data_IF_220736743593
#
_entry.id   IF_220736743593
#
_cell.length_a   1.000
_cell.length_b   1.000
_cell.length_c   1.000
_cell.angle_alpha   90.00
_cell.angle_beta   90.00
_cell.angle_gamma   90.00
#
_symmetry.space_group_name_H-M   'P 1'
#
loop_
_entity.id
_entity.type
_entity.pdbx_description
1 polymer ?
#
# COMPACT_ATOMS: atom_id res chain seq x y z
N UNK A 1 -0.54 8.69 8.13
CA UNK A 1 -1.97 8.23 7.85
C UNK A 1 -3.18 8.42 8.29
N UNK A 2 -4.05 8.43 7.91
CA UNK A 2 -5.09 8.64 8.53
C UNK A 2 -6.39 8.64 7.28
N UNK A 3 -7.56 7.73 8.56
CA UNK A 3 -8.65 7.22 7.30
C UNK A 3 -9.54 7.75 8.09
N UNK A 4 -10.60 8.67 7.69
CA UNK A 4 -12.28 8.83 8.33
C UNK A 4 -13.11 8.46 7.17
N UNK A 5 -14.11 7.10 8.06
CA UNK A 5 -15.04 7.06 7.78
C UNK A 5 -16.35 7.76 8.43
N UNK A 6 -17.21 7.91 7.16
CA UNK A 6 -18.54 8.82 7.23
C UNK A 6 -19.31 8.14 7.10
N UNK A 7 -20.22 7.85 8.20
CA UNK A 7 -20.93 6.65 8.23
C UNK A 7 -22.48 6.70 8.52
N UNK A 8 -23.71 5.83 8.29
CA UNK A 8 -24.40 5.96 8.70
C UNK A 8 -25.57 5.47 7.47
N UNK A 9 -26.71 5.04 7.51
CA UNK A 9 -27.90 4.47 6.62
C UNK A 9 -28.11 4.90 5.42
N UNK A 10 -28.84 4.26 4.53
CA UNK A 10 -28.97 5.28 3.22
C UNK A 10 -29.67 6.18 3.56
N UNK A 11 -29.28 7.80 2.84
CA UNK A 11 -30.22 8.79 2.83
C UNK A 11 -29.86 9.82 3.59
N UNK A 12 -29.17 9.61 4.76
CA UNK A 12 -28.52 10.63 5.68
C UNK A 12 -27.79 11.67 5.27
N UNK A 13 -27.31 11.80 3.77
CA UNK A 13 -26.48 12.65 3.26
C UNK A 13 -25.36 12.44 3.15
N UNK A 14 -24.61 11.46 3.82
CA UNK A 14 -23.05 11.08 3.71
C UNK A 14 -22.11 11.82 2.19
N UNK A 15 -22.99 11.37 1.19
CA UNK A 15 -22.13 11.95 -0.02
C UNK A 15 -22.36 13.63 -0.07
N UNK A 16 -23.15 14.25 0.08
CA UNK A 16 -23.16 15.74 0.13
C UNK A 16 -22.61 16.28 1.36
N UNK A 17 -22.08 15.45 2.52
CA UNK A 17 -21.61 16.31 3.45
C UNK A 17 -20.21 15.70 2.78
N UNK A 18 -19.79 14.88 2.51
CA UNK A 18 -18.36 14.85 1.81
C UNK A 18 -17.88 15.51 0.39
N UNK A 19 -18.63 15.77 -0.42
CA UNK A 19 -18.81 16.85 -1.83
C UNK A 19 -18.43 17.86 -0.55
N UNK A 20 -19.22 18.56 0.44
CA UNK A 20 -19.12 19.93 1.15
C UNK A 20 -17.62 20.26 1.67
N UNK A 21 -17.29 19.26 2.59
CA UNK A 21 -16.30 19.34 3.82
C UNK A 21 -15.00 18.43 3.10
N UNK A 22 -14.91 17.88 2.09
CA UNK A 22 -13.63 17.38 1.37
C UNK A 22 -13.72 17.02 -0.29
N UNK A 23 -14.58 17.30 -0.82
CA UNK A 23 -14.42 17.05 -2.40
C UNK A 23 -13.58 18.72 -2.80
N UNK A 24 -12.29 18.07 -3.81
CA UNK A 24 -11.91 19.59 -4.48
C UNK A 24 -10.40 19.90 -3.75
N UNK A 25 -9.68 18.98 -2.69
CA UNK A 25 -8.70 19.25 -1.77
C UNK A 25 -7.99 18.57 -1.80
N UNK A 26 -6.50 19.05 -1.75
CA UNK A 26 -5.44 18.06 -2.30
C UNK A 26 -4.80 17.15 -1.45
N UNK A 27 -5.29 17.31 -0.05
CA UNK A 27 -4.96 16.72 1.12
C UNK A 27 -6.09 15.39 1.23
N UNK A 28 -7.12 15.36 0.68
CA UNK A 28 -7.84 13.98 0.35
C UNK A 28 -7.95 13.65 -0.45
N UNK A 29 -8.39 12.11 -0.55
CA UNK A 29 -8.72 11.47 -1.40
C UNK A 29 -9.83 10.52 -0.52
N UNK A 30 -11.13 10.74 -1.73
CA UNK A 30 -12.46 10.08 -1.35
C UNK A 30 -12.69 8.93 -1.97
N UNK A 31 -12.60 7.49 -0.71
CA UNK A 31 -13.57 6.77 -1.32
C UNK A 31 -14.74 6.27 -1.22
N UNK A 32 -15.04 5.96 -2.20
CA UNK A 32 -16.73 5.92 -2.73
C UNK A 32 -16.92 5.45 -4.31
N UNK A 33 -17.40 3.66 -4.39
CA UNK A 33 -17.02 3.15 -5.26
C UNK A 33 -17.97 3.42 -5.96
N UNK A 34 -19.66 3.70 -5.78
CA UNK A 34 -20.65 4.28 -6.47
C UNK A 34 -20.26 5.85 -7.62
N UNK A 35 -19.62 6.17 -6.30
CA UNK A 35 -19.31 7.73 -7.53
C UNK A 35 -18.01 7.89 -8.30
N UNK A 36 -16.86 6.78 -7.90
CA UNK A 36 -16.15 6.31 -8.92
C UNK A 36 -16.77 6.12 -10.03
N UNK A 37 -17.84 4.99 -10.16
CA UNK A 37 -18.58 4.33 -11.33
C UNK A 37 -18.72 5.40 -12.25
N UNK A 38 -19.84 6.30 -11.54
CA UNK A 38 -20.00 7.63 -11.63
C UNK A 38 -19.14 8.45 -12.32
N UNK A 39 -18.31 8.65 -12.43
CA UNK A 39 -16.79 9.76 -12.38
C UNK A 39 -16.43 9.02 -14.26
N UNK A 40 -15.82 7.45 -14.06
CA UNK A 40 -15.10 6.80 -15.44
C UNK A 40 -16.17 6.56 -16.16
N UNK A 41 -17.55 6.33 -15.97
CA UNK A 41 -18.73 5.80 -16.77
C UNK A 41 -20.09 6.65 -16.89
N UNK A 42 -19.88 7.59 -16.30
CA UNK A 42 -21.25 8.39 -16.22
C UNK A 42 -22.76 8.15 -15.81
N UNK A 43 -22.58 6.75 -15.37
CA UNK A 43 -23.40 6.27 -14.44
C UNK A 43 -23.21 5.24 -13.54
N UNK A 44 -24.39 5.09 -12.68
CA UNK A 44 -24.28 3.84 -11.54
C UNK A 44 -24.38 2.76 -12.33
N UNK A 45 -25.12 2.64 -13.02
CA UNK A 45 -25.23 0.98 -14.02
C UNK A 45 -24.40 0.50 -14.34
N UNK A 46 -23.31 0.87 -14.31
CA UNK A 46 -21.80 0.51 -14.50
C UNK A 46 -21.40 -0.62 -13.60
N UNK A 47 -21.77 -0.30 -12.57
CA UNK A 47 -21.98 -1.44 -11.20
C UNK A 47 -22.81 -2.60 -11.40
N UNK A 48 -23.65 -2.28 -12.72
CA UNK A 48 -24.35 -3.68 -12.56
C UNK A 48 -23.47 -4.70 -13.89
N UNK A 49 -22.68 -4.27 -14.70
CA UNK A 49 -21.49 -4.70 -15.65
C UNK A 49 -20.07 -5.15 -15.08
N UNK A 50 -20.12 -6.46 -15.08
CA UNK A 50 -18.97 -7.37 -14.33
C UNK A 50 -17.57 -6.73 -14.74
N UNK A 51 -17.58 -6.12 -15.83
CA UNK A 51 -15.99 -5.29 -16.53
C UNK A 51 -15.73 -4.22 -15.79
N UNK A 52 -16.86 -3.18 -15.96
CA UNK A 52 -16.75 -1.57 -15.58
C UNK A 52 -17.12 -1.46 -13.87
N UNK A 53 -17.22 -2.84 -13.20
CA UNK A 53 -17.27 -3.08 -11.84
C UNK A 53 -15.93 -3.11 -11.66
N UNK A 54 -15.18 -4.01 -11.88
CA UNK A 54 -13.82 -4.81 -11.85
C UNK A 54 -13.50 -3.22 -11.83
N UNK A 55 -12.79 -2.45 -13.33
CA UNK A 55 -12.16 -1.20 -13.51
C UNK A 55 -12.29 -0.42 -12.68
N UNK A 56 -13.74 -0.07 -12.23
CA UNK A 56 -13.75 0.98 -11.24
C UNK A 56 -13.40 0.42 -10.03
N UNK A 57 -13.51 -0.73 -8.91
CA UNK A 57 -12.92 -1.60 -8.07
C UNK A 57 -11.59 -1.15 -7.98
N UNK A 58 -10.66 -1.19 -9.38
CA UNK A 58 -9.30 -0.99 -9.91
C UNK A 58 -8.45 0.46 -9.17
N UNK A 59 -9.40 0.87 -10.40
CA UNK A 59 -9.21 2.63 -9.92
C UNK A 59 -9.37 3.17 -8.43
N UNK A 60 -10.45 2.75 -7.88
CA UNK A 60 -10.35 3.49 -6.60
C UNK A 60 -9.45 2.50 -5.39
N UNK A 61 -9.47 1.16 -5.81
CA UNK A 61 -8.28 0.60 -5.10
C UNK A 61 -6.95 1.54 -4.82
N UNK A 62 -6.70 1.72 -6.30
CA UNK A 62 -5.22 2.26 -6.46
C UNK A 62 -4.91 3.64 -5.93
N UNK A 63 -6.16 4.81 -6.28
CA UNK A 63 -6.63 5.79 -5.55
C UNK A 63 -6.23 6.08 -3.66
N UNK A 64 -6.82 5.39 -3.23
CA UNK A 64 -6.59 4.49 -2.41
C UNK A 64 -5.49 4.50 -1.40
N UNK A 65 -4.55 3.77 -1.92
CA UNK A 65 -3.72 2.90 -1.76
C UNK A 65 -2.26 4.23 -1.79
N UNK A 66 -2.31 4.56 -2.66
CA UNK A 66 -1.44 6.29 -3.07
C UNK A 66 -1.55 6.89 -2.23
N UNK A 67 -2.72 7.54 -2.02
CA UNK A 67 -3.50 7.82 -1.57
C UNK A 67 -2.43 8.16 0.47
N UNK A 68 -2.67 6.66 0.69
CA UNK A 68 -2.58 6.74 1.95
C UNK A 68 -1.12 6.46 2.32
N UNK A 69 -0.38 6.19 0.89
CA UNK A 69 1.29 5.94 0.98
C UNK A 69 1.79 7.84 0.83
N UNK A 70 1.29 8.29 0.10
CA UNK A 70 1.37 10.54 0.07
C UNK A 70 1.26 10.71 1.43
N UNK A 71 0.70 10.16 2.27
CA UNK A 71 -0.14 10.73 3.20
C UNK A 71 -0.87 11.25 3.44
N UNK A 72 -2.01 11.32 2.67
CA UNK A 72 -2.98 11.85 2.38
C UNK A 72 -4.10 11.29 3.45
N UNK A 73 -4.90 11.93 3.77
CA UNK A 73 -6.06 11.32 4.51
C UNK A 73 -7.79 10.70 3.46
N UNK A 74 -7.58 9.36 3.91
CA UNK A 74 -8.72 8.92 3.19
C UNK A 74 -9.94 9.12 3.68
N UNK A 75 -11.13 9.23 2.96
CA UNK A 75 -12.75 10.05 3.41
C UNK A 75 -13.14 8.63 2.89
N UNK A 76 -14.04 7.96 3.58
CA UNK A 76 -14.96 6.64 3.09
C UNK A 76 -15.87 6.77 2.88
N UNK A 77 -16.93 6.92 2.34
CA UNK A 77 -18.32 6.67 2.18
C UNK A 77 -18.43 5.14 2.86
N UNK A 78 -19.36 5.23 4.12
CA UNK A 78 -19.39 3.74 4.89
C UNK A 78 -21.07 3.24 4.79
N UNK A 79 -21.36 2.37 4.85
CA UNK A 79 -22.80 2.30 5.56
C UNK A 79 -22.48 1.39 6.61
N UNK A 80 -22.75 2.00 7.47
CA UNK A 80 -23.18 1.32 9.36
C UNK A 80 -24.82 2.14 9.42
N UNK A 81 -25.31 0.88 10.50
CA UNK A 81 -26.36 1.38 10.98
C UNK A 81 -26.71 0.84 12.35
N UNK A 82 -25.60 1.58 13.31
CA UNK A 82 -25.38 0.69 14.91
C UNK A 82 -24.08 0.15 14.41
N UNK A 83 -24.04 -1.02 15.46
CA UNK A 83 -23.00 -1.97 15.64
C UNK A 83 -22.41 -2.77 14.40
N UNK A 84 -21.47 -2.86 13.60
CA UNK A 84 -20.60 -3.02 12.56
C UNK A 84 -19.27 -4.05 12.86
N UNK A 85 -19.70 -5.29 12.50
CA UNK A 85 -18.33 -5.67 12.64
C UNK A 85 -17.05 -5.92 11.58
N UNK A 86 -17.65 -5.33 10.44
CA UNK A 86 -16.87 -5.00 9.12
C UNK A 86 -15.94 -3.87 9.49
N UNK A 87 -16.54 -2.54 9.46
CA UNK A 87 -16.37 -1.45 10.59
C UNK A 87 -15.26 -1.63 11.42
N UNK A 88 -15.56 -2.22 12.61
CA UNK A 88 -14.71 -2.72 13.47
C UNK A 88 -13.53 -3.62 12.76
N UNK A 89 -13.67 -4.46 12.26
CA UNK A 89 -12.46 -4.82 12.21
C UNK A 89 -11.35 -4.08 10.82
N UNK A 90 -11.96 -3.49 9.91
CA UNK A 90 -11.28 -2.57 9.48
C UNK A 90 -10.75 -1.54 10.25
N UNK A 91 -11.21 -1.03 10.94
CA UNK A 91 -10.57 0.08 12.30
C UNK A 91 -9.39 -0.58 13.18
N UNK A 92 -9.78 -1.92 13.20
CA UNK A 92 -8.73 -2.51 14.05
C UNK A 92 -6.97 -2.94 13.67
N UNK A 93 -7.57 -3.45 12.14
CA UNK A 93 -6.35 -3.17 11.13
C UNK A 93 -5.67 -2.22 10.95
N UNK A 94 -6.59 -0.73 10.64
CA UNK A 94 -5.65 0.27 10.67
C UNK A 94 -5.31 0.83 11.55
N UNK A 95 -5.45 0.43 12.66
CA UNK A 95 -5.03 0.79 14.57
C UNK A 95 -3.65 -0.25 14.07
N UNK A 96 -3.45 -1.65 13.96
CA UNK A 96 -2.45 -2.16 13.98
C UNK A 96 -1.41 -1.79 12.83
N UNK A 97 -1.69 -1.42 11.87
CA UNK A 97 -0.87 -0.48 10.90
C UNK A 97 -0.47 1.25 11.41
N UNK A 98 -0.57 1.21 12.15
CA UNK A 98 -0.14 2.98 13.35
C UNK A 98 -1.14 4.13 12.42
N UNK A 99 -2.18 3.95 11.22
CA UNK A 99 -2.95 5.00 10.60
C UNK A 99 -4.16 5.43 11.45
N UNK A 100 -4.05 6.45 11.81
CA UNK A 100 -5.12 6.90 12.93
C UNK A 100 -6.55 6.91 11.90
N UNK A 101 -7.84 6.77 13.47
CA UNK A 101 -8.92 6.64 12.73
C UNK A 101 -10.13 7.48 13.30
N UNK A 102 -10.46 8.10 12.13
CA UNK A 102 -11.96 8.66 12.57
C UNK A 102 -12.93 8.35 12.15
N UNK A 103 -14.21 8.62 12.89
CA UNK A 103 -15.22 8.04 12.15
C UNK A 103 -16.34 9.41 12.57
N UNK A 104 -16.95 9.56 11.38
CA UNK A 104 -18.27 10.92 11.95
C UNK A 104 -19.67 9.78 11.41
N UNK A 105 -20.57 9.39 12.50
CA UNK A 105 -21.80 9.73 12.42
C UNK A 105 -22.48 10.22 11.77
N UNK A 106 -23.46 10.42 10.85
CA UNK A 106 -24.49 10.79 9.84
C UNK A 106 -25.86 10.58 10.63
N UNK A 107 -26.87 10.98 11.15
CA UNK A 107 -27.70 10.84 11.33
C UNK A 107 -29.11 11.85 11.38
N UNK A 108 -30.38 11.15 11.16
CA UNK A 108 -31.76 11.96 10.56
C UNK A 108 -33.04 11.02 10.77
N UNK A 109 -33.95 11.92 10.82
CA UNK A 109 -35.07 11.07 11.19
C UNK A 109 -35.47 10.13 9.97
N UNK A 110 -35.81 9.01 9.83
CA UNK A 110 -35.86 7.84 9.27
C UNK A 110 -36.92 8.42 7.98
N UNK A 111 -38.00 9.15 8.31
CA UNK A 111 -38.61 9.07 7.29
C UNK A 111 -38.26 10.29 5.89
N UNK A 112 -37.53 11.21 6.94
CA UNK A 112 -36.64 11.77 5.73
C UNK A 112 -35.86 11.70 4.92
N UNK A 113 -35.11 10.34 6.00
CA UNK A 113 -34.06 9.61 4.73
C UNK A 113 -34.66 8.78 4.22
N UNK A 114 -35.48 8.40 3.94
CA UNK A 114 -36.69 8.02 3.11
C UNK A 114 -36.99 8.56 1.98
N UNK A 115 -37.68 9.72 2.36
CA UNK A 115 -38.39 10.78 1.23
C UNK A 115 -37.13 10.67 0.19
N UNK A 116 -36.03 11.51 1.07
CA UNK A 116 -34.67 11.70 0.14
C UNK A 116 -33.92 10.43 -0.73
N UNK A 117 -34.29 9.21 -0.08
CA UNK A 117 -33.86 8.06 -1.64
C UNK A 117 -34.59 7.83 -2.65
N UNK A 118 -36.43 8.26 -1.94
CA UNK A 118 -37.18 8.13 -3.51
C UNK A 118 -37.51 9.27 -4.36
N UNK A 119 -36.50 10.24 -3.80
CA UNK A 119 -36.25 11.86 -4.60
C UNK A 119 -35.55 11.67 -5.29
N UNK A 120 -34.46 10.88 -5.32
CA UNK A 120 -33.02 10.82 -5.95
C UNK A 120 -33.07 10.63 -7.15
N UNK A 121 -34.17 9.04 -7.25
CA UNK A 121 -34.07 8.80 -8.66
C UNK A 121 -32.67 8.06 -9.04
N UNK A 122 -32.42 7.97 -10.70
CA UNK A 122 -31.29 7.57 -11.20
C UNK A 122 -30.13 7.90 -10.45
N UNK A 123 -29.98 9.42 -10.17
CA UNK A 123 -28.90 9.99 -9.47
C UNK A 123 -28.19 9.75 -8.02
N UNK A 124 -29.34 8.43 -7.96
CA UNK A 124 -28.61 7.72 -6.74
C UNK A 124 -28.09 6.06 -6.20
N UNK A 125 -27.52 6.32 -5.87
CA UNK A 125 -26.89 4.55 -5.59
C UNK A 125 -26.74 4.32 -3.91
N UNK A 126 -27.69 3.50 -3.60
CA UNK A 126 -27.46 2.83 -2.43
C UNK A 126 -26.40 2.30 -1.76
N UNK A 127 -26.16 2.62 -0.69
CA UNK A 127 -24.72 2.20 -0.32
C UNK A 127 -24.60 1.01 0.92
N UNK A 128 -26.04 -0.06 0.60
CA UNK A 128 -26.52 -0.88 1.13
C UNK A 128 -25.93 -2.46 0.13
N UNK A 129 -25.95 -1.52 -1.24
CA UNK A 129 -25.87 -2.70 -2.50
C UNK A 129 -23.90 -2.78 -2.94
N UNK A 130 -23.07 -1.75 -2.15
CA UNK A 130 -21.70 -1.64 -2.16
C UNK A 130 -20.93 -2.22 -0.83
N UNK A 131 -21.84 -2.20 0.55
CA UNK A 131 -20.74 -2.63 1.42
C UNK A 131 -19.94 -3.52 1.30
N UNK A 132 -20.42 -4.74 0.65
CA UNK A 132 -19.38 -5.80 1.13
C UNK A 132 -17.94 -5.43 0.19
N UNK A 133 -18.14 -4.93 -0.96
CA UNK A 133 -17.39 -4.49 -1.86
C UNK A 133 -16.24 -3.54 -1.23
N UNK A 134 -16.84 -2.26 -0.45
CA UNK A 134 -16.24 -1.44 0.02
C UNK A 134 -15.20 -2.24 0.99
N UNK A 135 -16.03 -3.31 2.05
CA UNK A 135 -14.92 -3.64 3.00
C UNK A 135 -13.97 -4.33 2.84
N UNK A 136 -14.29 -5.49 1.44
CA UNK A 136 -13.34 -6.59 0.79
C UNK A 136 -12.24 -5.21 0.04
N UNK A 137 -12.35 -4.25 -0.69
CA UNK A 137 -11.57 -3.29 -1.05
C UNK A 137 -10.78 -2.85 -0.02
N UNK A 138 -11.43 -1.96 1.13
CA UNK A 138 -10.35 -1.56 1.97
C UNK A 138 -9.82 -2.23 2.57
N UNK A 139 -10.38 -3.43 3.07
CA UNK A 139 -9.14 -4.83 3.60
C UNK A 139 -8.09 -4.67 2.66
N UNK A 140 -8.25 -5.46 1.40
CA UNK A 140 -6.88 -5.41 0.42
C UNK A 140 -6.07 -4.17 0.78
N UNK A 141 -6.39 -2.49 0.44
CA UNK A 141 -5.66 -1.70 0.54
C UNK A 141 -4.90 -1.86 1.82
N UNK A 142 -5.66 -2.11 2.74
CA UNK A 142 -4.95 -2.06 4.17
C UNK A 142 -4.14 -3.30 4.41
N UNK A 143 -4.36 -4.76 4.01
CA UNK A 143 -3.05 -5.28 3.10
C UNK A 143 -1.90 -5.02 2.70
N UNK A 144 -1.94 -4.31 1.48
CA UNK A 144 -1.16 -3.52 0.52
C UNK A 144 -0.10 -2.61 1.23
N UNK A 145 -1.18 -1.87 2.19
CA UNK A 145 -0.45 -0.81 2.93
C UNK A 145 0.48 -1.58 4.38
N UNK A 146 0.11 -2.82 4.71
CA UNK A 146 1.09 -3.17 5.61
C UNK A 146 2.10 -3.88 4.95
N UNK A 147 2.32 -4.61 3.69
CA UNK A 147 3.34 -4.89 2.78
C UNK A 147 4.22 -3.95 2.50
N UNK A 148 3.85 -2.92 1.94
CA UNK A 148 4.50 -1.53 1.95
C UNK A 148 5.31 -0.77 2.98
N UNK A 149 4.06 -0.94 4.54
CA UNK A 149 5.34 -0.37 5.30
C UNK A 149 6.45 -1.63 6.03
N UNK A 150 6.77 -2.73 6.08
CA UNK A 150 6.81 -3.37 6.63
C UNK A 150 8.34 -3.35 6.25
N UNK A 151 8.09 -2.58 4.68
CA UNK A 151 9.75 -2.31 3.78
C UNK A 151 10.97 -1.37 4.40
N UNK A 152 11.59 -1.48 5.33
CA UNK A 152 12.64 -0.95 5.80
C UNK A 152 13.99 -1.12 5.04
N UNK A 153 14.27 -0.13 4.05
CA UNK A 153 15.59 0.57 3.23
C UNK A 153 16.64 -0.02 4.09
N UNK A 154 17.40 -0.60 4.29
CA UNK A 154 18.40 -1.06 4.83
C UNK A 154 19.93 -0.23 4.26
N UNK A 155 19.81 -0.22 3.35
CA UNK A 155 21.20 0.75 2.66
C UNK A 155 20.82 0.55 0.92
N UNK A 156 21.55 1.34 0.04
CA UNK A 156 21.52 1.78 -1.20
C UNK A 156 22.66 1.40 -1.75
N UNK A 157 23.18 0.70 -2.67
CA UNK A 157 24.13 0.43 -3.54
C UNK A 157 24.24 1.13 -5.10
N UNK A 158 24.73 2.31 -5.27
CA UNK A 158 25.27 2.25 -6.84
C UNK A 158 25.82 1.40 -7.64
N UNK A 159 25.24 1.12 -8.86
CA UNK A 159 25.79 0.25 -10.09
C UNK A 159 25.90 0.42 -11.43
N UNK A 160 26.96 0.16 -12.24
CA UNK A 160 26.62 0.66 -13.72
C UNK A 160 25.19 0.47 -14.08
N UNK A 161 24.72 1.29 -14.19
CA UNK A 161 23.83 1.68 -14.71
C UNK A 161 22.22 1.74 -13.92
N UNK A 162 22.34 1.73 -12.56
CA UNK A 162 21.51 2.27 -11.57
C UNK A 162 21.64 2.00 -10.00
N UNK A 163 20.66 1.93 -9.43
CA UNK A 163 20.86 1.70 -7.89
C UNK A 163 20.29 0.42 -7.58
N UNK A 164 20.74 -0.33 -6.76
CA UNK A 164 20.15 -1.31 -6.20
C UNK A 164 19.93 -0.75 -4.53
N UNK A 165 18.60 -1.36 -4.17
CA UNK A 165 17.86 -1.07 -2.75
C UNK A 165 17.69 -2.39 -2.13
N UNK A 166 18.25 -2.23 -0.84
CA UNK A 166 18.16 -3.50 0.15
C UNK A 166 17.37 -2.95 0.95
N UNK A 167 16.52 -4.05 0.96
CA UNK A 167 15.44 -3.97 2.29
C UNK A 167 15.59 -4.96 3.18
N UNK A 168 14.74 -4.75 4.14
CA UNK A 168 14.35 -5.53 5.58
C UNK A 168 12.97 -5.55 5.07
N UNK A 169 11.91 -7.01 5.73
CA UNK A 169 10.91 -6.93 5.78
C UNK A 169 10.32 -7.87 6.71
N UNK A 170 9.03 -7.98 7.52
CA UNK A 170 8.75 -8.93 7.84
C UNK A 170 7.73 -9.56 7.41
N UNK A 171 7.10 -10.95 6.96
CA UNK A 171 6.32 -11.62 7.02
C UNK A 171 6.12 -13.16 7.97
N UNK A 172 4.89 -12.55 8.25
CA UNK A 172 4.21 -14.11 9.18
C UNK A 172 5.02 -13.74 10.52
N UNK A 173 5.56 -12.77 10.89
CA UNK A 173 6.41 -11.90 12.51
C UNK A 173 7.68 -12.55 12.18
N UNK A 174 8.14 -13.13 11.07
CA UNK A 174 9.74 -13.48 10.62
C UNK A 174 10.38 -12.29 10.06
N UNK A 175 11.33 -12.07 10.41
CA UNK A 175 12.18 -11.05 9.80
C UNK A 175 12.93 -11.01 8.15
N UNK A 176 12.64 -11.12 7.32
CA UNK A 176 13.03 -11.30 5.74
C UNK A 176 14.07 -10.38 4.75
N UNK A 177 14.96 -10.59 4.30
CA UNK A 177 15.41 -9.19 3.48
C UNK A 177 15.45 -9.97 1.88
N UNK A 178 15.01 -8.86 1.06
CA UNK A 178 15.58 -9.08 -0.41
C UNK A 178 16.25 -7.61 -1.20
N UNK A 179 16.60 -7.85 -2.42
CA UNK A 179 17.13 -6.52 -3.22
C UNK A 179 16.33 -6.44 -4.10
N UNK A 180 16.83 -5.19 -4.97
CA UNK A 180 15.53 -5.09 -6.21
C UNK A 180 16.57 -3.99 -6.62
N UNK A 181 16.37 -3.92 -7.87
CA UNK A 181 16.90 -2.65 -8.85
C UNK A 181 15.81 -1.36 -9.14
N UNK A 182 16.58 -0.31 -9.17
CA UNK A 182 15.42 0.66 -9.74
C UNK A 182 14.64 0.33 -11.19
N UNK A 183 15.20 -0.23 -12.07
CA UNK A 183 14.77 -0.93 -13.37
C UNK A 183 13.55 -1.81 -13.03
N UNK A 184 13.21 -2.33 -11.92
CA UNK A 184 12.06 -3.12 -11.16
C UNK A 184 10.99 -2.40 -10.81
N UNK A 185 10.27 -1.54 -11.52
CA UNK A 185 9.01 -0.83 -11.47
C UNK A 185 7.99 -1.68 -11.12
N UNK A 186 7.84 -3.11 -11.33
CA UNK A 186 7.01 -4.13 -10.90
C UNK A 186 7.78 -5.29 -10.34
N UNK A 187 7.47 -5.93 -9.31
CA UNK A 187 8.37 -6.95 -8.76
C UNK A 187 6.86 -7.73 -7.82
N UNK A 188 7.38 -9.27 -7.82
CA UNK A 188 6.73 -10.44 -6.83
C UNK A 188 7.31 -10.83 -6.15
N UNK A 189 7.31 -11.37 -4.72
CA UNK A 189 8.04 -12.44 -3.99
C UNK A 189 8.20 -13.86 -4.93
N UNK A 190 9.17 -14.53 -5.32
CA UNK A 190 9.01 -15.51 -5.35
C UNK A 190 8.21 -16.84 -5.08
N UNK A 191 6.96 -17.33 -5.72
CA UNK A 191 5.98 -18.23 -4.92
C UNK A 191 6.45 -19.98 -4.94
N UNK A 192 6.03 -20.36 -3.67
CA UNK A 192 6.54 -21.95 -3.03
C UNK A 192 6.52 -22.43 -4.38
N UNK A 193 5.85 -22.56 -5.42
CA UNK A 193 5.37 -23.66 -6.43
C UNK A 193 5.68 -22.96 -7.63
N UNK A 194 6.47 -23.40 -8.36
CA UNK A 194 6.68 -22.96 -9.90
C UNK A 194 5.52 -22.95 -11.11
N UNK A 195 4.78 -23.98 -10.78
CA UNK A 195 3.16 -23.25 -11.35
C UNK A 195 2.69 -22.00 -11.05
N UNK A 196 3.24 -21.35 -10.37
CA UNK A 196 2.47 -20.13 -9.63
C UNK A 196 3.65 -19.28 -10.34
N UNK A 197 4.45 -19.11 -11.12
CA UNK A 197 4.92 -18.33 -11.77
C UNK A 197 4.33 -17.68 -12.92
N UNK A 198 4.12 -16.08 -12.64
CA UNK A 198 3.33 -15.93 -13.95
C UNK A 198 4.84 -15.12 -14.90
N UNK A 199 4.55 -15.26 -16.53
CA UNK A 199 5.55 -14.87 -17.14
C UNK A 199 5.33 -13.53 -17.52
N UNK A 200 6.64 -12.76 -17.51
CA UNK A 200 6.88 -11.53 -17.61
C UNK A 200 7.26 -10.79 -16.11
N UNK A 201 6.81 -11.83 -15.18
CA UNK A 201 6.83 -11.29 -13.76
C UNK A 201 8.27 -10.99 -13.56
N UNK A 202 9.21 -10.31 -12.60
CA UNK A 202 10.53 -10.17 -11.71
C UNK A 202 9.89 -10.64 -10.38
N UNK A 203 10.66 -12.23 -10.36
CA UNK A 203 10.63 -12.35 -8.84
C UNK A 203 11.86 -12.32 -8.17
N UNK A 204 11.13 -11.30 -6.54
CA UNK A 204 12.44 -11.57 -5.85
C UNK A 204 12.75 -12.63 -4.89
N UNK A 205 13.94 -12.86 -4.67
CA UNK A 205 14.68 -14.06 -4.27
C UNK A 205 14.66 -13.49 -2.54
N UNK A 206 13.67 -14.11 -1.14
CA UNK A 206 13.85 -14.13 0.35
C UNK A 206 14.96 -14.44 0.97
N UNK A 207 15.43 -13.95 1.56
CA UNK A 207 16.85 -14.61 2.23
C UNK A 207 16.16 -14.47 3.94
N UNK A 208 16.18 -15.16 4.68
CA UNK A 208 16.78 -15.30 6.24
C UNK A 208 17.17 -14.79 7.12
N UNK A 209 18.37 -13.85 6.23
CA UNK A 209 19.48 -13.40 7.57
C UNK A 209 20.07 -12.33 6.34
N UNK A 210 20.71 -11.28 6.82
CA UNK A 210 21.20 -10.47 6.03
C UNK A 210 22.48 -10.86 5.39
N UNK A 211 23.31 -11.50 5.86
CA UNK A 211 24.52 -12.09 5.59
C UNK A 211 24.38 -12.73 4.45
N UNK A 212 23.19 -13.25 4.37
CA UNK A 212 23.08 -14.61 3.40
C UNK A 212 22.62 -14.00 2.32
N UNK A 213 21.76 -12.57 2.29
CA UNK A 213 21.04 -11.61 1.18
C UNK A 213 22.19 -11.08 1.00
N UNK A 214 23.30 -10.35 1.47
CA UNK A 214 24.32 -9.87 1.23
C UNK A 214 24.99 -10.47 0.31
N UNK A 215 25.40 -11.64 0.58
CA UNK A 215 26.65 -12.67 -0.08
C UNK A 215 25.92 -12.75 -1.22
N UNK A 216 24.27 -12.84 -1.69
CA UNK A 216 23.83 -13.61 -2.77
C UNK A 216 23.72 -12.50 -3.79
N UNK A 217 23.73 -10.87 -3.11
CA UNK A 217 24.04 -9.67 -3.47
C UNK A 217 25.23 -9.64 -4.58
N UNK A 218 26.41 -10.08 -4.03
CA UNK A 218 27.67 -10.10 -4.56
C UNK A 218 27.86 -10.57 -5.75
N UNK A 219 27.21 -11.96 -5.36
CA UNK A 219 26.99 -13.24 -6.38
C UNK A 219 26.32 -12.79 -7.61
N UNK A 220 24.96 -12.29 -7.79
CA UNK A 220 24.26 -11.50 -8.70
C UNK A 220 24.96 -10.30 -9.13
N UNK A 221 25.97 -9.13 -8.95
CA UNK A 221 26.09 -8.14 -8.65
C UNK A 221 27.96 -7.90 -8.22
N UNK A 222 28.96 -8.20 -8.84
CA UNK A 222 30.16 -8.33 -8.12
C UNK A 222 30.46 -6.77 -8.07
N UNK A 223 31.15 -6.60 -6.66
CA UNK A 223 31.80 -5.49 -6.18
C UNK A 223 32.81 -4.48 -6.94
N UNK A 224 32.94 -4.59 -7.50
CA UNK A 224 34.08 -3.73 -8.38
C UNK A 224 32.83 -2.57 -9.33
N UNK A 225 31.81 -2.66 -9.43
CA UNK A 225 30.36 -2.03 -9.98
C UNK A 225 29.44 -1.13 -8.72
N UNK A 226 29.95 -1.92 -7.58
CA UNK A 226 28.94 -1.40 -6.26
C UNK A 226 29.91 -0.44 -5.41
N UNK A 227 28.72 0.78 -5.10
CA UNK A 227 29.23 1.73 -4.06
C UNK A 227 28.10 2.11 -3.01
N UNK A 228 28.62 2.13 -1.78
CA UNK A 228 27.45 2.62 -1.17
C UNK A 228 27.30 4.04 -1.25
N UNK A 229 25.98 4.15 -1.12
CA UNK A 229 24.79 5.61 -1.47
C UNK A 229 24.58 5.58 -0.23
N UNK A 230 23.74 5.02 0.58
CA UNK A 230 23.09 5.67 1.60
C UNK A 230 23.02 4.19 2.22
N UNK A 231 23.31 3.72 4.15
CA UNK A 231 23.09 3.32 5.00
C UNK A 231 22.57 3.35 6.05
N UNK A 232 21.42 3.05 6.63
CA UNK A 232 20.36 2.80 7.41
C UNK A 232 21.06 2.93 8.59
N UNK A 233 21.70 4.03 9.77
CA UNK A 233 22.11 3.89 10.66
C UNK A 233 22.15 2.90 11.74
N UNK A 234 21.14 1.91 12.58
CA UNK A 234 21.18 0.81 12.64
C UNK A 234 21.56 -0.54 12.35
N UNK A 235 22.05 -0.19 10.79
CA UNK A 235 23.04 -1.32 10.21
C UNK A 235 23.87 -1.62 9.70
N UNK A 236 24.57 -0.02 10.16
CA UNK A 236 26.18 0.50 9.97
C UNK A 236 27.10 -1.19 10.45
N UNK A 237 27.22 -1.24 11.42
CA UNK A 237 27.84 -2.62 11.85
C UNK A 237 27.71 -4.02 11.54
N UNK A 238 26.58 -4.03 11.05
CA UNK A 238 26.43 -5.64 10.38
C UNK A 238 27.13 -5.29 9.07
N UNK A 239 26.32 -4.34 8.25
CA UNK A 239 26.65 -3.90 7.20
C UNK A 239 28.53 -4.04 6.85
N UNK A 240 29.22 -3.28 7.86
CA UNK A 240 30.82 -2.99 7.44
C UNK A 240 30.71 -4.41 7.94
N UNK A 241 30.94 -5.40 8.91
CA UNK A 241 31.43 -6.66 9.18
C UNK A 241 30.95 -7.76 8.22
N UNK A 242 29.76 -8.11 7.12
CA UNK A 242 29.74 -8.89 6.16
C UNK A 242 30.51 -8.28 5.20
N UNK A 243 30.20 -6.39 5.00
CA UNK A 243 31.72 -6.09 3.88
C UNK A 243 33.28 -6.50 3.97
N UNK A 244 34.05 -6.32 5.09
CA UNK A 244 34.87 -6.44 6.19
C UNK A 244 35.11 -7.94 5.62
N UNK A 245 34.46 -8.94 5.77
CA UNK A 245 34.11 -10.59 5.98
C UNK A 245 34.35 -10.59 3.99
N UNK A 246 33.95 -9.94 3.38
CA UNK A 246 34.14 -10.21 1.74
C UNK A 246 35.44 -9.71 1.33
N UNK A 247 35.96 -8.64 1.64
CA UNK A 247 37.24 -8.52 1.59
C UNK A 247 38.67 -8.98 1.78
N UNK A 248 37.87 -9.82 2.97
CA UNK A 248 39.12 -11.16 3.05
C UNK A 248 39.56 -11.79 2.78
N UNK A 249 37.86 -12.62 1.80
CA UNK A 249 37.98 -13.59 1.23
C UNK A 249 38.17 -12.85 -0.28
N UNK A 250 38.37 -11.89 -0.98
CA UNK A 250 39.06 -11.62 -2.27
C UNK A 250 39.23 -10.55 -2.34
N UNK A 251 40.85 -10.73 -2.00
CA UNK A 251 41.92 -9.26 -1.80
C UNK A 251 42.11 -9.11 -3.34
N UNK A 252 41.43 -7.97 -3.47
CA UNK A 252 41.65 -6.48 -4.37
C UNK A 252 41.19 -4.98 -3.89
N UNK A 253 42.29 -4.37 -3.28
CA UNK A 253 41.98 -3.06 -2.68
C UNK A 253 42.19 -1.85 -3.99
N UNK A 254 40.11 -1.83 -4.38
CA UNK A 254 40.54 -0.42 -5.14
C UNK A 254 39.04 -0.04 -5.18
N UNK A 255 38.00 -0.10 -3.63
CA UNK A 255 37.33 0.98 -3.21
C UNK A 255 37.22 1.48 -1.97
N UNK A 256 38.51 1.29 -1.08
CA UNK A 256 37.87 1.29 0.47
C UNK A 256 37.92 2.90 0.89
N UNK A 257 38.03 3.91 0.14
CA UNK A 257 37.83 5.21 0.45
C UNK A 257 36.57 5.55 0.28
N UNK A 258 35.81 5.61 0.15
CA UNK A 258 34.11 5.95 -0.11
C UNK A 258 33.53 5.27 0.83
N UNK A 259 33.48 3.62 1.07
CA UNK A 259 32.99 3.22 2.44
C UNK A 259 33.86 3.51 3.39
N UNK A 260 34.49 3.52 3.53
CA UNK A 260 35.38 4.16 5.34
C UNK A 260 34.25 5.48 5.16
N UNK A 261 34.10 6.04 4.47
CA UNK A 261 33.10 7.57 4.80
C UNK A 261 31.78 7.30 5.10
N UNK A 262 31.38 6.87 4.60
CA UNK A 262 29.31 6.32 4.86
C UNK A 262 29.49 5.76 6.09
N UNK A 263 30.74 4.41 6.29
CA UNK A 263 30.31 3.14 7.18
C UNK A 263 30.84 4.11 8.72
N UNK A 264 31.83 5.12 8.97
CA UNK A 264 32.16 5.83 10.39
C UNK A 264 30.94 7.15 10.86
#
# INVERSE_FOLDING_TARGET
>A
MKITFIIGPSGVGKSSFISQEYAGRAEYCIFNIAQKAKELFGSFSALDDEDKEIETLNEVSQDAFFALMDGKELVVEYLADGFDDGLFTLCKKAKLLGIRTEIITLTTDEKLAWERVKHAGADYFPSVEIKEETEMVLMNILEDVEFNLDFVRICEVGAEGGSINFYRFRKDGIVRFFFTTIEEGFFDFKPDFAFEELEGVNYLEEFEDFPSAFQRLFEKYPVFRLYPLEVHADYKNEFREAYQHFLETEAEEENQSAWNIILN
#
